data_IF_837780013616
#
_entry.id   IF_837780013616
#
_cell.length_a   1.000
_cell.length_b   1.000
_cell.length_c   1.000
_cell.angle_alpha   90.00
_cell.angle_beta   90.00
_cell.angle_gamma   90.00
#
_symmetry.space_group_name_H-M   'P 1'
#
loop_
_entity.id
_entity.type
_entity.pdbx_description
1 polymer ?
#
# COMPACT_ATOMS: atom_id res chain seq x y z
N UNK A 1 -1.26 -9.85 46.94
CA UNK A 1 -0.81 -7.84 47.66
C UNK A 1 -1.18 -7.63 46.32
N UNK A 2 -2.23 -6.10 46.44
CA UNK A 2 -1.85 -5.67 45.36
C UNK A 2 -1.15 -4.52 45.06
N UNK A 3 -0.24 -4.49 44.73
CA UNK A 3 0.90 -2.95 44.57
C UNK A 3 -0.29 -1.92 44.53
N UNK A 4 -0.14 -0.96 45.52
CA UNK A 4 -0.28 -0.18 45.01
C UNK A 4 0.80 1.37 45.07
N UNK A 5 1.15 1.35 43.67
CA UNK A 5 1.84 2.28 43.52
C UNK A 5 1.77 3.54 44.26
N UNK A 6 2.77 3.78 44.86
CA UNK A 6 2.62 5.25 45.55
C UNK A 6 2.41 6.30 44.62
N UNK A 7 1.42 7.44 45.05
CA UNK A 7 1.00 8.26 44.55
C UNK A 7 2.28 9.13 43.64
N UNK A 8 2.66 9.13 42.62
CA UNK A 8 3.54 9.68 41.65
C UNK A 8 3.54 11.97 41.76
N UNK A 9 4.05 12.13 42.11
CA UNK A 9 4.10 13.57 42.28
C UNK A 9 4.13 14.30 40.96
N UNK A 10 3.69 15.05 41.27
CA UNK A 10 3.53 16.10 39.90
C UNK A 10 4.87 16.49 38.88
N UNK A 11 5.85 16.17 39.18
CA UNK A 11 7.03 16.40 38.59
C UNK A 11 7.30 14.85 37.70
N UNK A 12 6.95 14.12 38.48
CA UNK A 12 7.29 12.74 38.09
C UNK A 12 5.77 12.22 36.92
N UNK A 13 4.71 13.02 36.94
CA UNK A 13 3.85 12.81 35.82
C UNK A 13 4.30 14.03 34.69
N UNK A 14 4.48 15.26 34.93
CA UNK A 14 5.34 16.30 34.03
C UNK A 14 6.89 15.28 32.82
N UNK A 15 7.19 14.80 33.75
CA UNK A 15 8.24 13.79 32.91
C UNK A 15 7.91 12.70 32.48
N UNK A 16 6.98 11.58 32.57
CA UNK A 16 6.18 10.64 32.10
C UNK A 16 5.34 11.03 30.65
N UNK A 17 4.83 12.32 31.17
CA UNK A 17 3.87 13.07 29.66
C UNK A 17 5.14 13.76 28.71
N UNK A 18 6.21 14.19 29.28
CA UNK A 18 7.05 14.79 28.14
C UNK A 18 8.18 13.88 27.10
N UNK A 19 7.83 12.38 28.34
CA UNK A 19 9.09 10.93 27.30
C UNK A 19 7.71 10.49 26.55
N UNK A 20 6.71 10.53 26.85
CA UNK A 20 5.51 9.91 26.08
C UNK A 20 5.29 10.64 25.21
N UNK A 21 5.16 12.01 25.07
CA UNK A 21 5.19 12.92 24.07
C UNK A 21 6.27 12.59 22.62
N UNK A 22 7.60 12.84 23.52
CA UNK A 22 8.63 12.55 22.05
C UNK A 22 8.36 10.91 21.93
N UNK A 23 8.24 9.70 22.61
CA UNK A 23 7.69 8.72 21.47
C UNK A 23 7.32 9.10 20.40
N UNK A 24 5.80 9.71 21.16
CA UNK A 24 4.38 9.95 19.78
C UNK A 24 5.20 10.70 19.27
N UNK A 25 5.16 12.02 19.03
CA UNK A 25 5.73 12.64 17.75
C UNK A 25 7.31 11.62 16.74
N UNK A 26 8.00 10.76 17.34
CA UNK A 26 8.68 9.80 16.67
C UNK A 26 8.01 8.77 15.72
N UNK A 27 6.77 7.84 16.44
CA UNK A 27 6.09 7.03 15.83
C UNK A 27 5.45 7.98 14.94
N UNK A 28 4.77 9.48 14.96
CA UNK A 28 3.98 10.03 13.91
C UNK A 28 4.96 10.18 12.64
N UNK A 29 6.35 10.24 13.32
CA UNK A 29 6.65 10.78 12.06
C UNK A 29 7.55 9.60 11.31
N UNK A 30 7.70 8.54 11.58
CA UNK A 30 7.67 6.81 11.16
C UNK A 30 6.79 6.62 10.19
N UNK A 31 4.97 6.91 10.94
CA UNK A 31 4.13 6.89 10.26
C UNK A 31 3.87 7.34 8.63
N UNK A 32 4.20 8.87 9.33
CA UNK A 32 3.88 9.68 8.22
C UNK A 32 5.34 9.47 7.14
N UNK A 33 6.09 9.04 7.46
CA UNK A 33 7.08 7.82 6.03
C UNK A 33 6.82 7.07 5.38
N UNK A 34 6.06 6.34 6.15
CA UNK A 34 5.27 4.70 5.59
C UNK A 34 4.27 5.19 4.95
N UNK A 35 3.08 6.19 5.49
CA UNK A 35 2.22 6.66 4.35
C UNK A 35 2.28 7.68 3.44
N UNK A 36 2.94 7.79 3.25
CA UNK A 36 3.74 8.35 2.13
C UNK A 36 3.05 8.23 1.28
N UNK A 37 3.08 8.95 -0.18
CA UNK A 37 2.52 9.10 -0.94
C UNK A 37 2.99 8.19 -2.15
N UNK A 38 4.43 8.01 -2.11
CA UNK A 38 5.70 7.25 -2.81
C UNK A 38 5.97 5.87 -2.32
N UNK A 39 5.36 5.94 -1.29
CA UNK A 39 5.47 4.07 -0.36
C UNK A 39 4.63 3.45 -0.47
N UNK A 40 3.59 4.25 -0.86
CA UNK A 40 1.88 3.70 -1.17
C UNK A 40 2.00 2.95 -2.26
N UNK A 41 2.69 4.08 -3.21
CA UNK A 41 2.79 3.91 -4.66
C UNK A 41 3.32 2.54 -4.89
N UNK A 42 4.82 2.53 -4.41
CA UNK A 42 6.04 1.93 -4.29
C UNK A 42 5.04 0.32 -4.16
N UNK A 43 3.98 0.55 -3.22
CA UNK A 43 3.85 -1.14 -2.67
C UNK A 43 2.41 -1.49 -3.67
N UNK A 44 1.71 -0.95 -3.94
CA UNK A 44 0.99 -1.16 -4.60
C UNK A 44 1.15 -1.43 -6.17
N UNK A 45 2.36 -1.16 -6.57
CA UNK A 45 3.06 -1.48 -8.04
C UNK A 45 3.63 -2.92 -7.91
N UNK A 46 4.19 -2.83 -6.75
CA UNK A 46 4.66 -4.06 -6.16
C UNK A 46 3.76 -5.65 -6.12
N UNK A 47 2.63 -5.14 -5.69
CA UNK A 47 1.37 -5.78 -5.47
C UNK A 47 1.38 -6.11 -6.84
N UNK A 48 0.74 -5.48 -7.40
CA UNK A 48 0.10 -5.54 -8.86
C UNK A 48 1.19 -6.11 -9.89
N UNK A 49 2.31 -5.95 -9.64
CA UNK A 49 3.20 -6.77 -10.55
C UNK A 49 3.24 -8.56 -9.59
N UNK A 50 3.37 -8.55 -8.74
CA UNK A 50 2.76 -9.51 -7.71
C UNK A 50 1.83 -10.75 -8.92
N UNK A 51 0.63 -10.21 -8.88
CA UNK A 51 -0.24 -10.48 -9.17
C UNK A 51 -0.29 -10.87 -10.92
N UNK A 52 0.30 -10.06 -11.25
CA UNK A 52 0.35 -10.25 -13.15
C UNK A 52 1.42 -11.42 -12.93
N UNK A 53 2.16 -11.52 -12.72
CA UNK A 53 3.51 -12.41 -12.43
C UNK A 53 2.54 -14.05 -11.90
N UNK A 54 1.84 -13.61 -10.93
CA UNK A 54 0.81 -15.22 -10.75
C UNK A 54 0.15 -15.37 -11.66
N UNK A 55 -0.82 -14.61 -12.08
CA UNK A 55 -1.54 -14.82 -13.30
C UNK A 55 -1.02 -15.53 -14.52
N UNK A 56 0.27 -14.98 -15.18
CA UNK A 56 1.24 -15.17 -16.30
C UNK A 56 2.05 -16.22 -16.36
N UNK A 57 2.53 -16.49 -15.04
CA UNK A 57 3.94 -17.60 -14.73
C UNK A 57 3.75 -18.60 -13.94
N UNK A 58 3.76 -20.02 -14.01
CA UNK A 58 3.70 -21.04 -13.46
C UNK A 58 4.34 -20.43 -12.37
N UNK A 59 4.81 -21.63 -10.83
CA UNK A 59 5.79 -21.98 -9.96
C UNK A 59 7.42 -22.25 -10.45
N UNK A 60 7.07 -22.90 -11.93
CA UNK A 60 8.56 -23.11 -12.41
C UNK A 60 9.15 -21.95 -13.25
N UNK A 61 8.29 -20.69 -13.49
CA UNK A 61 9.08 -19.48 -14.01
C UNK A 61 8.33 -19.78 -15.72
N UNK A 62 7.79 -20.43 -16.14
CA UNK A 62 7.29 -20.84 -17.49
C UNK A 62 5.93 -20.18 -17.43
N UNK A 63 5.93 -19.52 -19.12
CA UNK A 63 4.60 -18.81 -19.16
C UNK A 63 3.65 -19.75 -19.82
N UNK A 64 2.48 -19.39 -18.70
CA UNK A 64 1.52 -20.08 -19.04
C UNK A 64 0.52 -19.87 -19.82
N UNK A 65 0.85 -19.92 -21.37
CA UNK A 65 0.51 -19.91 -22.95
C UNK A 65 -1.29 -19.57 -22.72
N UNK A 66 -1.87 -20.52 -21.98
CA UNK A 66 -3.44 -20.56 -22.16
C UNK A 66 -4.09 -19.29 -21.20
N UNK A 67 -3.47 -19.01 -20.19
CA UNK A 67 -3.73 -17.47 -19.25
C UNK A 67 -3.59 -16.66 -19.94
N UNK A 68 -2.10 -15.94 -20.30
CA UNK A 68 -1.29 -15.33 -21.32
C UNK A 68 -2.45 -14.99 -22.26
N UNK A 69 -2.73 -15.90 -23.28
CA UNK A 69 -4.10 -15.48 -24.48
C UNK A 69 -4.94 -14.95 -23.72
N UNK A 70 -5.72 -15.28 -22.77
CA UNK A 70 -6.87 -15.03 -22.01
C UNK A 70 -6.64 -13.28 -21.60
N UNK A 71 -5.39 -13.11 -21.18
CA UNK A 71 -5.09 -12.21 -20.12
C UNK A 71 -5.20 -10.86 -21.29
N UNK A 72 -4.05 -11.41 -22.56
CA UNK A 72 -3.46 -10.43 -23.56
C UNK A 72 -5.24 -10.24 -24.49
N UNK A 73 -6.16 -11.38 -24.76
CA UNK A 73 -7.55 -11.24 -25.38
C UNK A 73 -8.16 -9.91 -24.70
N UNK A 74 -7.97 -9.82 -23.06
CA UNK A 74 -8.49 -9.15 -22.02
C UNK A 74 -8.55 -7.48 -22.22
N UNK A 75 -7.26 -7.34 -22.11
CA UNK A 75 -6.31 -6.11 -22.31
C UNK A 75 -7.14 -5.32 -24.01
N UNK A 76 -6.50 -5.98 -25.00
CA UNK A 76 -7.12 -5.96 -26.55
C UNK A 76 -8.43 -5.52 -26.64
N UNK A 77 -9.28 -5.75 -25.92
CA UNK A 77 -11.05 -5.38 -26.04
C UNK A 77 -10.88 -4.29 -25.32
N UNK A 78 -10.24 -3.74 -23.87
CA UNK A 78 -10.66 -3.12 -23.16
C UNK A 78 -9.65 -2.03 -23.95
N UNK A 79 -8.82 -1.77 -24.35
CA UNK A 79 -7.98 -1.10 -25.23
C UNK A 79 -8.69 -0.32 -26.41
N UNK A 80 -9.80 -1.11 -27.05
CA UNK A 80 -10.35 -1.25 -28.36
C UNK A 80 -11.78 -0.09 -27.55
N UNK A 81 -12.45 -0.81 -26.87
CA UNK A 81 -13.32 0.13 -25.89
C UNK A 81 -13.09 1.54 -25.34
N UNK A 82 -12.27 1.73 -24.98
CA UNK A 82 -11.71 2.63 -24.27
C UNK A 82 -11.16 3.87 -25.41
N UNK A 83 -10.11 3.04 -26.35
CA UNK A 83 -10.02 4.08 -27.21
C UNK A 83 -10.81 4.62 -28.24
N UNK A 84 -12.19 3.63 -28.54
CA UNK A 84 -13.33 3.95 -29.21
C UNK A 84 -14.27 4.98 -28.67
N UNK A 85 -14.08 4.79 -27.28
CA UNK A 85 -14.84 6.08 -26.47
C UNK A 85 -14.39 7.38 -26.46
N UNK A 86 -13.17 7.11 -26.27
CA UNK A 86 -11.98 8.21 -26.11
C UNK A 86 -12.01 9.29 -27.83
N UNK A 87 -12.19 8.34 -28.93
CA UNK A 87 -12.32 8.87 -30.19
C UNK A 87 -13.78 9.20 -30.24
N UNK A 88 -15.00 8.86 -29.94
CA UNK A 88 -16.14 9.01 -29.69
C UNK A 88 -16.43 10.92 -29.33
N UNK A 89 -15.53 10.82 -28.20
CA UNK A 89 -15.71 11.96 -27.17
C UNK A 89 -15.39 13.45 -27.70
N UNK A 90 -13.62 13.21 -28.37
CA UNK A 90 -13.12 13.97 -28.36
C UNK A 90 -12.91 14.52 -30.02
N UNK A 91 -13.94 13.65 -30.67
CA UNK A 91 -15.11 14.38 -32.06
C UNK A 91 -16.05 15.24 -31.86
N UNK A 92 -16.89 15.23 -30.58
CA UNK A 92 -17.74 16.24 -30.62
C UNK A 92 -17.01 17.36 -29.85
#
# INVERSE_FOLDING_TARGET
MANKQPARSVKEIEADISATRSRLARTVDELTYRVSPDTIKANAVASLKGKVNDATMDAEGNPRFDRLATVLGGVAVLAVTLGSLRRVFNRS
#
